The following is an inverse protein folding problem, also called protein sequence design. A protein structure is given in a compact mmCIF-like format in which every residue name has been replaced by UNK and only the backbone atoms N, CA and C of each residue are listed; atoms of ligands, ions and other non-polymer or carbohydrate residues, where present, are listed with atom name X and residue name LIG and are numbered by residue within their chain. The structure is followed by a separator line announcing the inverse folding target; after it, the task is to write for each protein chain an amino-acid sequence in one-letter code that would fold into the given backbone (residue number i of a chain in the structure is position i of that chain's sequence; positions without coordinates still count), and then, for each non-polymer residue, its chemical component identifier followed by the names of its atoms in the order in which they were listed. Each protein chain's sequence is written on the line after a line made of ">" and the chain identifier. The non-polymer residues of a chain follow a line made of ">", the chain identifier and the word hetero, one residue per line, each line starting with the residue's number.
data_IF_902869147500
#
_entry.id   IF_902869147500
#
_cell.length_a   1.000
_cell.length_b   1.000
_cell.length_c   1.000
_cell.angle_alpha   90.00
_cell.angle_beta   90.00
_cell.angle_gamma   90.00
#
_symmetry.space_group_name_H-M   'P 1'
#
loop_
_entity.id
_entity.type
_entity.pdbx_description
1 polymer ?
#
# COMPACT_ATOMS: atom_id res chain seq x y z
N UNK A 1 -12.81 24.65 -7.90
CA UNK A 1 -11.39 23.67 -8.83
C UNK A 1 -10.50 23.42 -7.32
N UNK A 2 -9.76 22.58 -7.44
CA UNK A 2 -8.31 22.59 -6.68
C UNK A 2 -7.35 23.50 -6.86
N UNK A 3 -7.13 24.29 -7.79
CA UNK A 3 -6.44 25.70 -8.15
C UNK A 3 -7.36 26.62 -7.03
N UNK A 4 -8.12 26.70 -6.55
CA UNK A 4 -8.66 27.67 -5.72
C UNK A 4 -8.20 27.19 -4.29
N UNK A 5 -7.66 26.40 -3.91
CA UNK A 5 -7.16 25.67 -2.92
C UNK A 5 -5.31 25.95 -3.03
N UNK A 6 -4.82 26.18 -3.54
CA UNK A 6 -3.71 26.75 -4.23
C UNK A 6 -2.80 25.65 -4.75
N UNK A 7 -3.73 24.38 -5.16
CA UNK A 7 -2.69 23.79 -5.68
C UNK A 7 -2.78 23.64 -7.39
N UNK A 8 -1.27 23.37 -7.70
CA UNK A 8 -0.79 23.51 -9.22
C UNK A 8 -0.86 21.76 -9.64
N UNK A 9 -1.52 22.13 -10.80
CA UNK A 9 -0.93 20.58 -11.78
C UNK A 9 0.55 20.49 -12.05
N UNK A 10 1.32 19.30 -11.74
CA UNK A 10 2.61 19.10 -12.11
C UNK A 10 2.38 17.99 -12.90
N UNK A 11 3.65 17.73 -13.36
CA UNK A 11 3.82 15.95 -14.57
C UNK A 11 5.08 15.61 -13.94
N UNK A 12 5.56 14.86 -13.76
CA UNK A 12 6.96 13.96 -13.32
C UNK A 12 7.11 12.85 -13.76
N UNK A 13 8.36 12.79 -14.50
CA UNK A 13 9.24 12.05 -15.29
C UNK A 13 9.31 12.24 -16.93
N UNK A 14 9.40 11.94 -17.71
CA UNK A 14 9.25 11.72 -19.16
C UNK A 14 7.98 11.79 -19.77
N UNK A 15 7.15 10.03 -18.72
CA UNK A 15 6.10 9.92 -19.53
C UNK A 15 4.89 10.77 -18.64
N UNK A 16 5.17 11.50 -18.26
CA UNK A 16 3.72 12.43 -18.07
C UNK A 16 2.87 11.70 -16.21
N UNK A 17 3.61 11.31 -15.45
CA UNK A 17 2.81 11.20 -14.48
C UNK A 17 1.85 12.64 -13.77
N UNK A 18 0.94 12.58 -13.41
CA UNK A 18 0.07 13.90 -13.12
C UNK A 18 0.47 14.00 -11.37
N UNK A 19 0.85 14.97 -10.88
CA UNK A 19 0.39 15.55 -9.50
C UNK A 19 -0.36 16.84 -9.09
N UNK A 20 -0.74 17.20 -7.63
CA UNK A 20 -1.00 18.62 -7.93
C UNK A 20 -0.22 18.40 -6.69
N UNK A 21 0.31 19.77 -6.44
CA UNK A 21 1.39 20.55 -5.76
C UNK A 21 0.81 21.91 -4.70
N UNK A 22 0.79 21.55 -3.55
CA UNK A 22 0.72 22.26 -2.46
C UNK A 22 1.67 22.85 -1.90
N UNK A 23 2.06 23.61 -1.33
CA UNK A 23 3.70 24.20 -0.33
C UNK A 23 3.52 23.07 0.90
N UNK A 24 2.01 22.77 1.64
CA UNK A 24 1.87 21.92 2.76
C UNK A 24 2.27 20.37 2.06
N UNK A 25 1.74 20.45 1.04
CA UNK A 25 1.31 18.24 0.71
C UNK A 25 1.43 18.18 -0.88
N UNK A 26 1.31 17.21 -1.28
CA UNK A 26 2.02 16.67 -2.78
C UNK A 26 0.33 15.66 -3.11
N UNK A 27 -0.52 15.81 -3.82
CA UNK A 27 -0.97 14.79 -4.18
C UNK A 27 -0.75 14.16 -5.46
N UNK A 28 -1.15 12.21 -5.18
CA UNK A 28 -0.63 11.65 -6.49
C UNK A 28 -1.71 10.75 -6.82
N UNK A 29 -2.00 10.80 -7.65
CA UNK A 29 -2.64 10.12 -8.55
C UNK A 29 -2.50 8.75 -8.85
N UNK A 30 -3.31 7.09 -8.59
CA UNK A 30 -2.78 6.03 -8.47
C UNK A 30 -3.93 5.26 -9.36
N UNK A 31 -3.35 4.56 -9.81
CA UNK A 31 -4.28 3.49 -10.36
C UNK A 31 -3.70 1.64 -10.29
N UNK A 32 -4.32 0.85 -9.88
CA UNK A 32 -3.35 -0.40 -10.60
C UNK A 32 -3.03 -1.07 -11.63
N UNK A 33 -1.46 -1.23 -11.61
CA UNK A 33 -1.03 -1.99 -12.42
C UNK A 33 -1.92 -3.15 -12.97
N UNK A 34 -1.72 -3.86 -14.67
CA UNK A 34 -2.25 -4.81 -15.02
C UNK A 34 -1.50 -5.12 -16.12
N UNK A 35 -1.32 -6.52 -16.21
CA UNK A 35 -0.70 -7.43 -17.06
C UNK A 35 0.79 -7.29 -16.74
N UNK A 36 1.96 -7.08 -18.24
CA UNK A 36 2.95 -7.03 -17.72
C UNK A 36 3.41 -5.92 -17.55
N UNK A 37 2.44 -4.84 -17.05
CA UNK A 37 2.91 -3.38 -16.17
C UNK A 37 3.30 -2.43 -16.96
N UNK A 38 3.41 -1.33 -17.18
CA UNK A 38 4.09 -0.30 -17.66
C UNK A 38 4.09 0.62 -16.86
N UNK A 39 5.27 1.54 -17.27
CA UNK A 39 5.74 2.87 -16.74
C UNK A 39 5.18 3.84 -17.44
N UNK A 40 4.28 3.89 -18.36
CA UNK A 40 3.65 4.83 -19.03
C UNK A 40 2.49 5.07 -17.86
N UNK A 41 1.82 6.36 -18.16
CA UNK A 41 0.55 6.66 -17.40
C UNK A 41 -0.30 6.40 -17.90
N UNK A 42 -2.15 6.02 -16.66
CA UNK A 42 -2.93 5.71 -17.19
C UNK A 42 -3.73 7.06 -17.01
N UNK A 43 -4.31 7.21 -18.48
CA UNK A 43 -5.05 8.37 -18.67
C UNK A 43 -6.73 8.13 -18.05
N UNK A 44 -7.25 8.77 -17.34
CA UNK A 44 -8.31 8.88 -16.98
C UNK A 44 -9.38 10.12 -17.26
N UNK A 45 -9.80 9.55 -18.54
CA UNK A 45 -10.04 11.34 -19.58
C UNK A 45 -11.38 11.94 -18.36
N UNK A 46 -12.37 11.22 -17.79
CA UNK A 46 -13.32 11.44 -17.07
C UNK A 46 -13.24 12.19 -15.60
N UNK A 47 -11.78 12.08 -15.28
CA UNK A 47 -11.53 12.97 -14.17
C UNK A 47 -10.39 14.05 -14.80
N UNK A 48 -9.76 14.01 -16.41
CA UNK A 48 -8.26 14.47 -16.07
C UNK A 48 -7.30 14.17 -15.82
N UNK A 49 -6.97 13.33 -15.55
CA UNK A 49 -5.69 12.85 -14.53
C UNK A 49 -5.38 11.91 -15.61
N UNK A 50 -3.52 11.91 -15.23
CA UNK A 50 -2.68 10.84 -15.62
C UNK A 50 -2.25 10.24 -14.64
N UNK A 51 -2.53 8.99 -14.10
CA UNK A 51 -2.77 8.43 -12.82
C UNK A 51 -1.35 7.52 -12.97
N UNK A 52 -0.51 7.51 -12.50
CA UNK A 52 0.67 6.19 -12.17
C UNK A 52 0.06 4.99 -11.72
N UNK A 53 -0.11 4.07 -13.07
CA UNK A 53 0.30 2.42 -12.78
C UNK A 53 0.79 1.89 -11.35
N UNK A 54 0.32 1.48 -9.97
CA UNK A 54 1.59 0.79 -9.38
C UNK A 54 1.03 -0.84 -9.17
N UNK A 55 2.08 -1.46 -8.85
CA UNK A 55 1.88 -2.95 -8.78
C UNK A 55 1.11 -2.97 -7.28
N UNK A 56 0.52 -4.13 -7.39
CA UNK A 56 -0.01 -4.53 -5.71
C UNK A 56 -0.91 -3.48 -5.00
N UNK A 57 -1.83 -2.31 -6.05
CA UNK A 57 -2.63 -1.35 -5.57
C UNK A 57 -3.85 -2.28 -5.18
N UNK A 58 -4.43 -2.93 -6.20
CA UNK A 58 -5.30 -4.05 -6.26
C UNK A 58 -5.19 -4.61 -5.01
N UNK A 59 -4.25 -5.09 -4.60
CA UNK A 59 -4.65 -5.43 -2.98
C UNK A 59 -5.23 -4.69 -2.01
N UNK A 60 -4.91 -3.35 -1.83
CA UNK A 60 -4.81 -2.64 -1.14
C UNK A 60 -6.49 -1.73 -1.15
N UNK A 61 -6.77 -2.16 -2.50
CA UNK A 61 -7.95 -1.33 -2.56
C UNK A 61 -9.30 -2.36 -2.53
N UNK A 62 -9.00 -3.89 -2.63
CA UNK A 62 -9.88 -4.75 -2.61
C UNK A 62 -10.17 -5.20 -1.07
N UNK A 63 -9.49 -4.43 0.04
CA UNK A 63 -10.01 -4.88 1.17
C UNK A 63 -9.79 -3.74 2.06
N UNK A 64 -10.68 -2.14 1.63
CA UNK A 64 -10.67 -0.87 2.28
C UNK A 64 -11.46 -1.13 3.11
N UNK A 65 -11.86 -0.43 4.52
CA UNK A 65 -12.58 -0.02 5.56
C UNK A 65 -12.39 2.18 5.41
N UNK A 66 -14.09 2.13 5.95
CA UNK A 66 -14.34 3.74 5.81
C UNK A 66 -13.90 4.08 7.61
N UNK A 67 -13.30 5.07 7.42
CA UNK A 67 -13.53 5.70 9.22
C UNK A 67 -13.53 7.11 9.16
N UNK A 68 -14.51 7.66 9.98
CA UNK A 68 -14.92 8.98 10.20
C UNK A 68 -13.70 9.73 11.09
N UNK A 69 -12.97 10.38 10.29
CA UNK A 69 -11.91 11.12 11.18
C UNK A 69 -12.08 13.27 10.82
N UNK A 70 -12.57 13.62 12.21
CA UNK A 70 -13.26 14.55 12.36
C UNK A 70 -14.37 14.53 11.96
N UNK A 71 -14.91 15.25 10.93
CA UNK A 71 -16.12 16.13 9.71
C UNK A 71 -15.79 15.20 8.23
N UNK A 72 -14.68 14.41 8.54
CA UNK A 72 -14.44 13.42 7.19
C UNK A 72 -14.91 12.05 7.11
N UNK A 73 -15.28 11.78 5.95
CA UNK A 73 -15.31 10.09 5.80
C UNK A 73 -14.46 9.38 5.40
N UNK A 74 -13.56 8.95 5.00
CA UNK A 74 -12.11 8.90 4.66
C UNK A 74 -12.04 6.60 4.10
N UNK A 75 -12.12 6.38 3.06
CA UNK A 75 -11.60 5.38 3.03
C UNK A 75 -10.70 4.78 2.85
N UNK A 76 -9.87 3.73 3.19
CA UNK A 76 -8.16 3.27 3.47
C UNK A 76 -8.06 1.71 3.23
N UNK A 77 -6.93 1.46 3.10
CA UNK A 77 -6.51 0.15 2.89
C UNK A 77 -7.08 -0.32 4.56
N UNK A 78 -7.39 -1.71 4.75
CA UNK A 78 -7.36 -2.32 5.87
C UNK A 78 -6.14 -2.18 6.88
N UNK A 79 -5.59 -2.11 7.54
CA UNK A 79 -4.26 -2.11 8.14
C UNK A 79 -3.41 -3.15 7.91
N UNK A 80 -3.96 -4.38 8.17
CA UNK A 80 -3.51 -5.76 7.76
C UNK A 80 -2.91 -5.78 5.81
N UNK A 81 -3.53 -5.39 5.56
CA UNK A 81 -3.67 -5.32 3.94
C UNK A 81 -1.67 -4.47 3.66
N UNK A 82 -2.50 -3.29 4.24
CA UNK A 82 -1.08 -1.98 4.33
C UNK A 82 0.30 -2.57 4.63
N UNK A 83 0.12 -3.47 6.27
CA UNK A 83 1.45 -4.23 6.71
C UNK A 83 1.77 -4.73 5.50
N UNK A 84 0.88 -5.82 5.45
CA UNK A 84 1.39 -6.89 4.74
C UNK A 84 1.79 -6.61 2.97
N UNK A 85 1.59 -5.51 2.44
CA UNK A 85 1.69 -4.75 1.29
C UNK A 85 3.51 -4.14 1.66
N UNK A 86 3.48 -3.23 2.41
CA UNK A 86 4.64 -2.91 2.90
C UNK A 86 5.77 -3.65 2.33
N UNK A 87 5.92 -4.61 3.61
CA UNK A 87 6.76 -6.06 3.41
C UNK A 87 7.11 -6.27 2.21
N UNK A 88 5.76 -6.52 1.09
CA UNK A 88 6.49 -6.64 0.00
C UNK A 88 6.91 -5.34 -0.72
N UNK A 89 6.88 -4.41 -0.70
CA UNK A 89 7.41 -3.19 -1.30
C UNK A 89 8.73 -2.82 -0.52
N UNK A 90 9.04 -3.30 0.97
CA UNK A 90 10.63 -2.81 1.20
C UNK A 90 11.42 -3.90 0.48
N UNK A 91 11.16 -5.30 -0.25
CA UNK A 91 11.94 -6.05 -0.83
C UNK A 91 12.45 -5.79 -2.30
N UNK A 92 11.51 -4.53 -2.66
CA UNK A 92 12.28 -4.09 -4.00
C UNK A 92 12.55 -2.69 -4.06
N UNK A 93 12.67 -2.06 -3.00
CA UNK A 93 13.59 -0.81 -2.88
C UNK A 93 15.01 -0.92 -3.28
N UNK A 94 15.09 0.45 -4.30
CA UNK A 94 16.65 0.30 -4.44
C UNK A 94 17.55 0.94 -2.78
N UNK A 95 16.26 1.89 -2.44
CA UNK A 95 16.90 3.09 -1.48
C UNK A 95 16.95 1.94 -0.18
N UNK A 96 17.78 1.87 0.59
CA UNK A 96 17.70 1.24 1.78
C UNK A 96 16.99 1.70 2.75
N UNK A 97 17.31 2.77 3.02
CA UNK A 97 16.57 3.43 4.40
C UNK A 97 15.28 3.35 4.17
N UNK A 98 14.25 3.64 2.87
CA UNK A 98 13.40 3.83 2.94
C UNK A 98 12.77 2.58 2.70
N UNK A 99 13.69 1.39 2.32
CA UNK A 99 13.03 -0.41 2.96
C UNK A 99 12.81 -0.11 4.11
N UNK A 100 13.86 -0.24 4.93
CA UNK A 100 14.12 -0.26 6.79
C UNK A 100 12.53 0.88 7.25
N UNK A 101 12.19 1.78 6.84
CA UNK A 101 11.08 2.46 7.01
C UNK A 101 10.09 2.12 6.70
N UNK A 102 9.52 1.09 5.69
CA UNK A 102 8.46 0.60 5.05
C UNK A 102 8.73 -0.37 5.69
N UNK A 103 9.58 -1.28 6.48
CA UNK A 103 9.33 -2.89 6.92
C UNK A 103 8.89 -2.27 8.52
N UNK A 104 9.71 -1.09 9.11
CA UNK A 104 9.53 -0.96 10.56
C UNK A 104 8.40 -0.47 10.89
N UNK A 105 7.24 0.74 9.66
CA UNK A 105 5.82 0.90 9.87
C UNK A 105 5.28 -0.68 9.59
N UNK A 106 5.47 -1.65 9.01
CA UNK A 106 4.84 -2.77 8.16
C UNK A 106 4.65 -3.54 10.00
N UNK A 107 5.83 -4.09 10.76
CA UNK A 107 6.16 -4.41 12.19
C UNK A 107 5.50 -3.54 13.09
N UNK A 108 5.59 -2.51 12.89
CA UNK A 108 4.85 -1.61 14.43
C UNK A 108 3.04 -1.96 13.77
N UNK A 109 2.21 -1.69 12.75
CA UNK A 109 1.02 -1.99 12.66
C UNK A 109 0.62 -3.52 13.02
N UNK A 110 1.22 -4.61 12.26
CA UNK A 110 0.93 -6.04 12.46
C UNK A 110 1.25 -6.36 13.92
N UNK A 111 2.28 -5.93 14.68
CA UNK A 111 2.11 -5.91 16.30
C UNK A 111 0.98 -5.60 17.45
N UNK A 112 0.30 -4.40 16.89
CA UNK A 112 -0.49 -3.14 17.01
C UNK A 112 -2.07 -3.85 16.88
N UNK A 113 -1.96 -4.86 16.01
CA UNK A 113 -3.21 -5.59 15.43
C UNK A 113 -2.65 -7.08 16.31
N UNK A 114 -2.12 -7.66 16.23
CA UNK A 114 -1.92 -8.79 17.49
C UNK A 114 -2.13 -8.52 18.71
N UNK A 115 -1.54 -7.44 19.28
CA UNK A 115 -2.06 -7.23 20.43
C UNK A 115 -3.46 -6.62 20.89
N UNK A 116 -4.09 -5.73 19.52
CA UNK A 116 -5.39 -5.62 19.39
C UNK A 116 -6.37 -6.61 19.68
N UNK A 117 -5.98 -8.32 19.18
CA UNK A 117 -6.97 -9.14 19.06
C UNK A 117 -7.24 -9.62 17.72
N UNK A 118 -6.89 -8.76 16.65
CA UNK A 118 -6.97 -8.48 15.34
C UNK A 118 -6.45 -9.46 14.40
N UNK A 119 -6.34 -10.57 14.86
CA UNK A 119 -5.22 -12.16 14.35
C UNK A 119 -5.53 -12.22 13.19
N UNK A 120 -6.99 -12.47 12.93
CA UNK A 120 -7.58 -13.09 11.57
C UNK A 120 -7.84 -12.29 10.63
N UNK A 121 -7.69 -11.06 11.06
CA UNK A 121 -7.60 -9.85 10.04
C UNK A 121 -6.26 -9.97 9.50
N UNK A 122 -5.20 -10.23 10.04
CA UNK A 122 -4.01 -10.89 9.30
C UNK A 122 -3.85 -11.64 8.26
N UNK A 123 -4.20 -12.70 8.98
CA UNK A 123 -4.59 -13.98 8.19
C UNK A 123 -5.14 -14.02 6.94
N UNK A 124 -6.87 -13.24 7.22
CA UNK A 124 -7.28 -13.28 5.78
C UNK A 124 -6.99 -12.13 4.68
N UNK A 125 -6.31 -11.54 5.31
CA UNK A 125 -5.26 -10.89 4.52
C UNK A 125 -4.29 -10.98 3.59
N UNK A 126 -3.56 -12.06 4.46
CA UNK A 126 -2.47 -13.19 3.79
C UNK A 126 -3.21 -14.42 3.22
N UNK A 127 -4.15 -14.75 3.27
CA UNK A 127 -4.93 -16.03 2.54
C UNK A 127 -5.32 -15.21 1.10
N UNK A 128 -5.40 -14.22 0.98
CA UNK A 128 -6.01 -13.17 0.07
C UNK A 128 -5.11 -12.90 -1.36
N UNK A 129 -3.87 -13.23 -0.66
CA UNK A 129 -2.61 -12.46 -1.72
C UNK A 129 -2.79 -14.25 -2.44
N UNK A 130 -1.73 -14.07 -3.70
CA UNK A 130 -1.21 -14.98 -4.11
C UNK A 130 0.11 -15.43 -3.74
N UNK A 131 0.61 -17.16 -4.17
CA UNK A 131 1.32 -17.48 -3.31
C UNK A 131 2.54 -17.09 -3.89
N UNK A 132 2.83 -16.78 -4.53
CA UNK A 132 4.43 -15.59 -4.71
C UNK A 132 4.11 -14.26 -3.84
N UNK A 133 3.41 -13.64 -3.65
CA UNK A 133 2.84 -12.65 -2.63
C UNK A 133 3.36 -12.90 -1.50
N UNK A 134 2.35 -14.06 -1.03
CA UNK A 134 2.82 -14.96 0.28
C UNK A 134 3.81 -15.02 0.67
N UNK A 135 4.68 -15.73 -0.30
CA UNK A 135 6.47 -16.46 -0.20
C UNK A 135 7.26 -15.06 0.23
N UNK A 136 6.59 -13.98 -0.47
CA UNK A 136 8.08 -12.76 -0.28
C UNK A 136 7.45 -12.51 0.93
N UNK A 137 6.14 -12.10 1.74
CA UNK A 137 5.80 -11.83 3.12
C UNK A 137 6.65 -13.08 3.99
N UNK A 138 6.46 -13.99 3.63
CA UNK A 138 7.07 -14.77 4.79
C UNK A 138 8.64 -14.70 4.80
N UNK A 139 8.95 -14.28 3.54
CA UNK A 139 11.04 -14.26 3.82
C UNK A 139 11.16 -12.62 4.54
N UNK A 140 10.28 -11.75 4.48
CA UNK A 140 10.01 -10.25 4.82
C UNK A 140 9.99 -10.39 6.48
N UNK A 141 9.06 -10.97 7.03
CA UNK A 141 8.66 -11.15 8.47
C UNK A 141 9.90 -12.28 8.74
N UNK A 142 10.38 -13.23 8.61
CA UNK A 142 11.75 -13.86 8.98
C UNK A 142 12.73 -12.86 9.22
N UNK A 143 13.14 -12.09 7.96
CA UNK A 143 14.26 -11.11 8.07
C UNK A 143 13.55 -9.98 9.15
N UNK A 144 13.02 -9.58 9.68
CA UNK A 144 12.31 -8.86 10.78
C UNK A 144 11.86 -9.38 12.15
N UNK A 145 12.67 -11.00 11.91
CA UNK A 145 12.08 -12.02 12.91
C UNK A 145 10.92 -11.85 14.10
N UNK A 146 9.96 -11.72 12.83
CA UNK A 146 8.47 -11.43 13.44
C UNK A 146 8.02 -12.74 13.45
N UNK A 147 8.48 -13.97 14.75
CA UNK A 147 8.27 -15.23 14.93
C UNK A 147 6.47 -15.52 15.61
N UNK A 148 6.10 -14.44 16.21
CA UNK A 148 4.52 -14.58 16.51
C UNK A 148 3.78 -14.75 15.50
N UNK A 149 3.83 -13.67 14.21
CA UNK A 149 3.06 -12.93 13.02
C UNK A 149 3.24 -14.38 12.35
N UNK A 150 4.68 -15.02 11.99
CA UNK A 150 4.95 -16.41 11.36
C UNK A 150 4.36 -17.50 12.15
N UNK A 151 3.78 -17.55 13.01
CA UNK A 151 3.25 -18.48 13.78
C UNK A 151 1.67 -18.72 13.30
N UNK A 152 1.20 -17.54 13.38
CA UNK A 152 -0.22 -16.66 13.21
C UNK A 152 -0.53 -17.78 11.75
N UNK A 153 0.11 -16.62 10.78
CA UNK A 153 0.20 -17.46 9.47
C UNK A 153 0.24 -18.53 8.67
N UNK A 154 1.02 -19.59 10.08
CA UNK A 154 1.03 -21.06 9.55
C UNK A 154 0.32 -21.44 9.79
N UNK A 155 -0.78 -21.19 10.70
CA UNK A 155 -1.92 -21.88 11.33
C UNK A 155 -3.03 -22.38 10.59
N UNK A 156 -3.07 -21.53 9.80
CA UNK A 156 -4.45 -21.46 8.68
C UNK A 156 -4.36 -22.65 7.16
N UNK A 157 -2.74 -23.34 7.06
CA UNK A 157 -2.28 -23.30 5.89
C UNK A 157 -2.12 -25.71 6.44
N UNK A 158 -3.26 -25.46 7.68
CA UNK A 158 -3.00 -26.64 7.84
C UNK A 158 -5.13 -27.22 7.73
#
# INVERSE_FOLDING_TARGET
>A
MLDDLGFRVTFHGSEGHMKLIHPDLIVEFLTPERGRGTDEPVSLPTLGINATALRFLNFLSEGTIKIQVEDFKVTLPHPARFALHKIIIAQRRKNKDKARKDNMMASEILNDLMEAGEKESIRSAYEDMNTQWQKRVIAGLKSLNQEAILSELKKGNS
#
